data_IF_897326856797
#
_entry.id   IF_897326856797
#
_cell.length_a   1.000
_cell.length_b   1.000
_cell.length_c   1.000
_cell.angle_alpha   90.00
_cell.angle_beta   90.00
_cell.angle_gamma   90.00
#
_symmetry.space_group_name_H-M   'P 1'
#
loop_
_entity.id
_entity.type
_entity.pdbx_description
1 polymer ?
#
# COMPACT_ATOMS: atom_id res chain seq x y z
N UNK A 1 6.43 2.91 -35.02
CA UNK A 1 7.63 2.65 -34.15
C UNK A 1 7.41 3.43 -33.37
N UNK A 2 6.51 2.81 -31.94
CA UNK A 2 6.36 3.93 -30.60
C UNK A 2 7.56 3.71 -29.79
N UNK A 3 8.08 4.75 -29.46
CA UNK A 3 9.22 4.73 -28.24
C UNK A 3 8.42 5.32 -26.92
N UNK A 4 8.47 4.27 -26.29
CA UNK A 4 7.80 4.49 -24.71
C UNK A 4 8.72 5.38 -24.34
N UNK A 5 8.64 6.87 -23.75
CA UNK A 5 9.87 7.67 -22.61
C UNK A 5 9.12 6.71 -21.06
N UNK A 6 10.33 6.20 -20.39
CA UNK A 6 10.18 6.28 -19.46
C UNK A 6 10.21 7.66 -18.82
N UNK A 7 9.22 8.24 -18.41
CA UNK A 7 9.27 9.50 -18.10
C UNK A 7 9.47 9.55 -16.48
N UNK A 8 10.59 9.83 -15.83
CA UNK A 8 10.69 9.79 -14.41
C UNK A 8 9.69 11.18 -14.00
N UNK A 9 8.46 10.80 -13.31
CA UNK A 9 7.71 12.01 -12.36
C UNK A 9 8.70 12.52 -11.63
N UNK A 10 9.28 13.57 -11.37
CA UNK A 10 9.44 14.63 -10.23
C UNK A 10 8.73 15.08 -9.68
N UNK A 11 8.05 14.14 -8.85
CA UNK A 11 6.68 14.82 -8.21
C UNK A 11 7.66 15.77 -6.76
N UNK A 12 7.91 17.08 -7.00
CA UNK A 12 8.39 18.27 -5.68
C UNK A 12 7.48 18.64 -5.62
N UNK A 13 7.00 18.57 -4.23
CA UNK A 13 6.01 18.79 -3.31
C UNK A 13 6.82 20.39 -2.88
N UNK A 14 5.95 21.53 -2.68
CA UNK A 14 6.45 22.95 -2.02
C UNK A 14 5.08 22.93 -1.34
N UNK A 15 5.47 24.02 -0.36
CA UNK A 15 4.42 24.26 0.60
C UNK A 15 4.24 25.80 0.83
N UNK A 16 3.20 26.33 0.58
CA UNK A 16 2.77 27.24 1.09
C UNK A 16 1.87 27.34 2.17
N UNK A 17 2.21 28.54 2.67
CA UNK A 17 1.66 28.21 3.93
C UNK A 17 1.74 27.75 5.41
N UNK A 18 0.81 27.84 6.45
CA UNK A 18 0.85 27.16 8.14
C UNK A 18 0.69 25.94 7.73
N UNK A 19 1.57 25.06 8.02
CA UNK A 19 0.65 22.95 8.03
C UNK A 19 -0.29 23.33 9.30
N UNK A 20 -0.33 22.12 9.60
CA UNK A 20 -1.66 21.53 10.65
C UNK A 20 -0.75 21.92 12.00
N UNK A 21 0.73 21.74 11.89
CA UNK A 21 1.51 21.90 13.08
C UNK A 21 1.43 23.60 13.43
N UNK A 22 1.32 24.38 12.41
CA UNK A 22 1.79 25.93 12.57
C UNK A 22 2.53 26.38 11.31
N UNK A 23 3.34 27.43 11.37
CA UNK A 23 4.34 27.83 10.47
C UNK A 23 5.72 26.98 10.44
N UNK A 24 5.72 26.60 9.30
CA UNK A 24 7.09 25.71 9.15
C UNK A 24 8.25 26.77 8.70
N UNK A 25 9.29 26.93 9.44
CA UNK A 25 10.56 27.24 9.49
C UNK A 25 11.68 26.46 8.70
N UNK A 26 12.47 27.30 7.64
CA UNK A 26 13.71 26.47 7.44
C UNK A 26 14.46 25.99 8.59
N UNK A 27 15.30 24.82 8.37
CA UNK A 27 15.62 23.86 7.11
C UNK A 27 14.07 23.21 7.32
N UNK A 28 13.37 22.97 5.67
CA UNK A 28 12.52 21.94 5.66
C UNK A 28 12.90 20.47 5.71
N UNK A 29 11.73 19.76 6.41
CA UNK A 29 11.71 18.40 6.55
C UNK A 29 12.09 17.77 4.88
N UNK A 30 13.10 17.17 4.90
CA UNK A 30 13.71 16.39 3.89
C UNK A 30 14.01 15.10 3.93
N UNK A 31 13.63 13.97 3.15
CA UNK A 31 13.68 12.34 3.24
C UNK A 31 12.82 11.70 2.10
N UNK A 32 12.72 10.28 2.53
CA UNK A 32 11.71 9.73 2.00
C UNK A 32 10.57 9.29 2.66
N UNK A 33 10.23 8.18 2.75
CA UNK A 33 8.85 7.19 3.38
C UNK A 33 9.62 6.23 4.03
N UNK A 34 9.97 6.03 5.48
CA UNK A 34 10.63 4.78 5.67
C UNK A 34 10.28 3.79 5.13
N UNK A 35 11.30 2.53 5.13
CA UNK A 35 11.47 1.38 4.08
C UNK A 35 10.97 1.91 2.70
N UNK A 36 11.52 3.09 2.13
CA UNK A 36 11.46 3.28 0.55
C UNK A 36 12.86 3.04 0.53
N UNK A 37 13.12 2.24 -1.39
CA UNK A 37 14.03 1.57 -1.76
C UNK A 37 14.47 2.88 -2.12
N UNK A 38 15.81 3.15 -2.91
CA UNK A 38 16.41 3.68 -4.00
C UNK A 38 16.04 5.21 -3.95
N UNK A 39 15.47 5.87 -2.19
CA UNK A 39 15.37 7.02 -2.01
C UNK A 39 13.99 7.75 -2.45
N UNK A 40 12.93 6.16 -2.81
CA UNK A 40 11.42 7.02 -3.27
C UNK A 40 10.61 5.90 -3.46
N UNK A 41 9.24 6.41 -3.80
CA UNK A 41 8.04 5.70 -3.67
C UNK A 41 7.37 5.54 -4.84
N UNK A 42 6.35 4.31 -4.74
CA UNK A 42 5.66 4.56 -6.51
C UNK A 42 4.36 5.29 -5.85
N UNK A 43 3.96 6.24 -7.15
CA UNK A 43 2.85 6.66 -6.79
C UNK A 43 1.79 5.85 -7.85
N UNK A 44 0.70 5.37 -8.31
CA UNK A 44 0.29 4.58 -8.86
C UNK A 44 -1.15 5.99 -9.40
N UNK A 45 -1.16 6.07 -10.43
CA UNK A 45 -2.32 6.81 -10.71
C UNK A 45 -2.93 5.82 -12.18
N UNK A 46 -4.68 6.40 -12.48
CA UNK A 46 -5.31 5.80 -13.38
C UNK A 46 -6.17 7.19 -14.47
N UNK A 47 -6.32 6.47 -15.15
CA UNK A 47 -7.40 7.43 -15.89
C UNK A 47 -8.64 7.49 -14.81
N UNK A 48 -9.51 8.37 -14.79
CA UNK A 48 -10.70 8.97 -14.02
C UNK A 48 -11.83 8.04 -14.24
N UNK A 49 -11.99 7.16 -15.78
CA UNK A 49 -13.02 6.77 -15.93
C UNK A 49 -12.00 5.15 -16.48
N UNK A 50 -11.31 4.84 -15.74
CA UNK A 50 -10.50 3.64 -15.79
C UNK A 50 -11.37 2.81 -14.90
N UNK A 51 -11.95 1.46 -14.83
CA UNK A 51 -12.74 0.47 -14.44
C UNK A 51 -12.04 0.09 -13.23
N UNK A 52 -12.47 0.14 -12.16
CA UNK A 52 -11.16 -0.72 -10.69
C UNK A 52 -10.75 -2.04 -11.17
N UNK A 53 -9.85 -2.35 -10.74
CA UNK A 53 -9.50 -3.93 -11.04
C UNK A 53 -10.11 -4.26 -10.24
N UNK A 54 -10.39 -5.63 -10.68
CA UNK A 54 -11.30 -6.59 -10.43
C UNK A 54 -10.49 -7.94 -9.28
N UNK A 55 -11.59 -7.87 -8.42
CA UNK A 55 -10.99 -9.11 -7.20
C UNK A 55 -11.86 -10.10 -7.20
N UNK A 56 -11.01 -11.54 -6.64
CA UNK A 56 -11.97 -12.47 -6.26
C UNK A 56 -12.43 -12.88 -4.69
N UNK A 57 -12.27 -11.40 -3.53
CA UNK A 57 -12.63 -11.48 -2.57
C UNK A 57 -13.58 -10.96 -2.08
N UNK A 58 -14.50 -11.36 -0.90
CA UNK A 58 -15.57 -10.10 -0.63
C UNK A 58 -15.34 -8.89 -0.99
N UNK A 59 -16.28 -8.07 -0.75
CA UNK A 59 -15.83 -6.61 -0.29
C UNK A 59 -15.40 -6.78 1.12
N UNK A 60 -15.76 -7.18 1.87
CA UNK A 60 -15.58 -6.99 3.50
C UNK A 60 -15.55 -8.23 3.98
N UNK A 61 -14.04 -8.49 5.03
CA UNK A 61 -14.07 -9.83 5.67
C UNK A 61 -12.93 -9.82 6.83
N UNK A 62 -13.50 -10.36 7.94
CA UNK A 62 -12.88 -10.56 9.17
C UNK A 62 -11.50 -11.36 9.06
N UNK A 63 -10.41 -11.22 9.84
CA UNK A 63 -9.71 -12.61 9.53
C UNK A 63 -9.15 -12.48 11.67
N UNK A 64 -9.57 -13.79 11.80
CA UNK A 64 -9.57 -14.33 13.06
C UNK A 64 -8.56 -14.88 13.84
N UNK A 65 -7.35 -14.95 13.01
CA UNK A 65 -5.88 -15.30 13.49
C UNK A 65 -5.30 -13.99 12.72
N UNK A 66 -3.84 -14.60 13.01
CA UNK A 66 -2.51 -14.15 12.45
C UNK A 66 -2.47 -15.12 10.88
N UNK A 67 -2.47 -14.72 9.96
CA UNK A 67 -2.17 -15.75 8.59
C UNK A 67 -1.61 -14.46 7.73
N UNK A 68 -1.14 -15.15 6.95
CA UNK A 68 -0.76 -14.44 5.44
C UNK A 68 -1.82 -14.33 4.62
N UNK A 69 -2.02 -13.12 4.28
CA UNK A 69 -3.65 -12.12 3.61
C UNK A 69 -3.08 -12.07 1.85
N UNK A 70 -3.26 -13.52 0.96
CA UNK A 70 -3.16 -13.85 0.00
C UNK A 70 -4.73 -12.61 -0.82
N UNK A 71 -4.14 -11.59 -1.79
CA UNK A 71 -4.94 -10.76 -2.48
C UNK A 71 -4.95 -11.30 -3.81
N UNK A 72 -5.83 -11.95 -5.01
CA UNK A 72 -5.89 -12.36 -5.52
C UNK A 72 -7.03 -11.33 -6.76
N UNK A 73 -5.86 -11.18 -7.71
CA UNK A 73 -6.49 -10.16 -8.75
C UNK A 73 -6.52 -10.77 -9.82
N UNK A 74 -8.17 -10.26 -10.76
CA UNK A 74 -8.27 -10.63 -11.98
C UNK A 74 -7.82 -9.44 -13.28
N UNK A 75 -7.15 -10.03 -14.44
CA UNK A 75 -7.17 -8.74 -15.37
C UNK A 75 -8.28 -9.03 -15.98
N UNK A 76 -9.42 -7.65 -16.57
CA UNK A 76 -10.40 -7.21 -17.07
C UNK A 76 -10.01 -8.01 -18.81
N UNK A 77 -11.18 -8.97 -18.97
CA UNK A 77 -10.98 -9.75 -20.08
C UNK A 77 -9.79 -10.88 -20.25
N UNK A 78 -9.50 -11.27 -19.13
CA UNK A 78 -8.28 -12.23 -18.96
C UNK A 78 -6.76 -11.62 -19.70
N UNK A 79 -6.74 -10.26 -19.98
CA UNK A 79 -5.16 -10.04 -20.62
C UNK A 79 -4.31 -10.35 -19.94
N UNK A 80 -3.03 -10.07 -20.34
CA UNK A 80 -1.69 -10.56 -19.59
C UNK A 80 -1.47 -9.05 -19.05
N UNK A 81 -0.02 -8.62 -18.55
CA UNK A 81 0.47 -7.73 -18.18
C UNK A 81 1.14 -8.01 -16.64
N UNK A 82 1.71 -6.81 -16.36
CA UNK A 82 2.42 -7.11 -14.92
C UNK A 82 1.98 -6.16 -13.82
N UNK A 83 1.47 -6.61 -12.96
CA UNK A 83 0.96 -5.95 -11.33
C UNK A 83 2.11 -5.34 -10.33
N UNK A 84 2.08 -4.31 -10.28
CA UNK A 84 3.03 -3.66 -9.40
C UNK A 84 2.03 -3.50 -7.99
N UNK A 85 2.62 -3.58 -6.95
CA UNK A 85 2.29 -3.81 -5.77
C UNK A 85 3.13 -2.67 -4.81
N UNK A 86 2.72 -1.52 -3.60
CA UNK A 86 3.07 -1.37 -2.61
C UNK A 86 2.17 -1.63 -1.40
N UNK A 87 2.72 -2.27 -0.52
CA UNK A 87 2.38 -2.42 1.29
C UNK A 87 2.93 -1.80 2.10
N UNK A 88 2.46 -1.08 2.60
CA UNK A 88 2.59 0.35 3.66
C UNK A 88 1.70 0.22 4.88
N UNK A 89 2.04 0.95 6.10
CA UNK A 89 1.39 1.17 7.08
C UNK A 89 1.73 2.47 7.04
N UNK A 90 1.66 3.74 8.47
CA UNK A 90 1.56 4.83 8.37
C UNK A 90 2.94 5.26 8.47
N UNK A 91 3.74 6.07 7.68
CA UNK A 91 4.78 6.55 7.97
C UNK A 91 6.43 5.16 7.40
N UNK A 92 5.67 4.36 6.99
CA UNK A 92 6.50 2.95 6.41
C UNK A 92 5.93 2.52 5.12
N UNK A 93 6.71 2.02 4.22
CA UNK A 93 7.21 1.21 3.26
C UNK A 93 7.45 0.23 3.90
N UNK A 94 6.02 -0.99 3.78
CA UNK A 94 7.10 -2.10 4.19
C UNK A 94 6.94 -3.18 2.98
N UNK A 95 6.54 -3.31 1.86
CA UNK A 95 7.06 -4.03 0.67
C UNK A 95 6.43 -3.35 -0.87
N UNK A 96 7.42 -3.50 -1.77
CA UNK A 96 6.77 -3.44 -3.14
C UNK A 96 7.56 -4.18 -3.64
N UNK A 97 6.81 -4.49 -5.05
CA UNK A 97 7.68 -5.48 -6.67
C UNK A 97 6.70 -5.24 -7.61
N UNK A 98 6.82 -6.04 -8.48
CA UNK A 98 6.11 -6.85 -9.39
C UNK A 98 5.78 -7.79 -9.68
N UNK A 99 4.61 -8.61 -10.05
CA UNK A 99 4.34 -9.35 -10.05
C UNK A 99 3.27 -9.77 -11.11
N UNK A 100 3.70 -10.86 -12.26
CA UNK A 100 3.26 -10.95 -13.54
C UNK A 100 1.70 -11.76 -13.57
N UNK A 101 1.07 -11.69 -14.37
CA UNK A 101 -0.30 -12.26 -14.77
C UNK A 101 0.11 -13.92 -15.21
N UNK A 102 -0.80 -14.70 -14.36
CA UNK A 102 -0.54 -16.21 -14.66
C UNK A 102 -2.01 -16.37 -15.22
N UNK A 103 -2.26 -16.82 -16.11
CA UNK A 103 -3.62 -16.97 -16.84
C UNK A 103 -4.60 -15.79 -16.64
N UNK A 104 -4.18 -14.35 -16.69
CA UNK A 104 -5.23 -13.54 -16.16
C UNK A 104 -5.27 -13.05 -15.06
N UNK A 105 -4.77 -13.84 -13.88
CA UNK A 105 -4.52 -13.60 -12.50
C UNK A 105 -3.35 -13.29 -12.30
N UNK A 106 -3.41 -12.80 -10.71
CA UNK A 106 -2.17 -12.45 -10.02
C UNK A 106 -1.94 -12.60 -8.45
N UNK A 107 -1.36 -12.92 -7.85
CA UNK A 107 -1.21 -13.15 -6.19
C UNK A 107 -0.76 -12.08 -5.54
N UNK A 108 -0.98 -11.09 -4.48
CA UNK A 108 -0.28 -10.30 -4.13
C UNK A 108 -0.38 -11.07 -2.47
N UNK A 109 0.63 -11.22 -1.66
CA UNK A 109 0.82 -11.52 -0.66
C UNK A 109 1.03 -10.34 0.33
N UNK A 110 0.38 -10.24 1.59
CA UNK A 110 0.93 -9.47 3.28
C UNK A 110 1.09 -10.40 4.34
N UNK A 111 2.07 -10.81 3.98
CA UNK A 111 3.12 -11.49 5.07
C UNK A 111 3.39 -11.03 6.53
N UNK A 112 2.30 -10.75 7.63
CA UNK A 112 2.48 -10.06 8.83
C UNK A 112 3.86 -10.65 9.40
N UNK A 113 3.83 -12.28 9.42
CA UNK A 113 4.75 -12.27 10.47
C UNK A 113 6.47 -12.47 9.72
N UNK A 114 6.58 -12.55 8.34
CA UNK A 114 8.00 -11.98 7.86
C UNK A 114 8.02 -10.97 7.92
N UNK A 115 7.67 -9.79 7.43
CA UNK A 115 7.47 -8.31 7.63
C UNK A 115 8.01 -7.88 8.85
N UNK A 116 7.00 -8.61 10.18
CA UNK A 116 7.64 -7.87 11.71
C UNK A 116 9.48 -8.34 11.54
N UNK A 117 10.07 -9.65 10.94
CA UNK A 117 11.71 -9.45 11.05
C UNK A 117 12.44 -7.92 10.62
N UNK A 118 11.68 -7.72 9.77
CA UNK A 118 11.95 -6.33 9.27
C UNK A 118 11.86 -5.53 9.98
N UNK A 119 10.62 -5.16 10.45
CA UNK A 119 9.87 -3.89 10.94
C UNK A 119 8.84 -4.47 12.19
N UNK A 120 9.41 -4.49 13.52
CA UNK A 120 9.15 -4.56 14.79
C UNK A 120 8.26 -4.16 14.93
N UNK A 121 7.62 -3.09 14.48
CA UNK A 121 6.64 -2.34 14.91
C UNK A 121 5.44 -2.68 14.38
N UNK A 122 5.10 -3.98 13.08
CA UNK A 122 4.09 -4.17 13.29
C UNK A 122 3.88 -5.21 14.30
N UNK A 123 2.52 -4.72 14.59
CA UNK A 123 1.54 -5.30 15.67
C UNK A 123 0.75 -6.67 15.15
N UNK A 124 1.59 -7.78 15.40
CA UNK A 124 0.60 -9.26 15.14
C UNK A 124 0.07 -9.77 16.39
N UNK A 125 0.12 -8.42 17.39
CA UNK A 125 -0.52 -9.09 18.59
C UNK A 125 -2.16 -8.26 18.78
N UNK A 126 -2.99 -8.89 19.23
CA UNK A 126 -4.14 -8.04 19.30
C UNK A 126 -3.88 -7.02 21.02
N UNK A 127 -3.81 -5.65 21.16
CA UNK A 127 -2.62 -5.21 22.60
C UNK A 127 -3.81 -5.68 23.43
N UNK A 128 -5.22 -5.87 23.10
CA UNK A 128 -6.04 -6.01 24.81
C UNK A 128 -6.27 -7.53 24.91
N UNK A 129 -5.50 -8.34 24.54
CA UNK A 129 -5.55 -9.64 24.77
C UNK A 129 -6.72 -10.96 25.49
N UNK A 130 -6.75 -10.76 24.16
CA UNK A 130 -7.37 -11.91 23.93
C UNK A 130 -7.57 -13.15 22.95
N UNK A 131 -7.32 -12.21 21.52
CA UNK A 131 -7.00 -13.37 20.47
C UNK A 131 -6.40 -12.10 19.32
N UNK A 132 -5.12 -13.47 18.57
CA UNK A 132 -4.26 -12.90 17.93
C UNK A 132 -4.93 -12.07 16.50
N UNK A 133 -4.39 -11.08 16.36
CA UNK A 133 -4.91 -9.76 15.14
C UNK A 133 -3.83 -9.10 15.12
N UNK A 134 -4.23 -8.68 13.88
CA UNK A 134 -3.58 -7.17 12.77
C UNK A 134 -4.28 -5.86 14.11
N UNK A 135 -3.08 -5.12 14.58
CA UNK A 135 -3.66 -3.85 15.11
C UNK A 135 -3.46 -2.99 14.20
N UNK A 136 -2.33 -2.89 13.30
CA UNK A 136 -2.27 -1.82 12.12
C UNK A 136 -3.07 -1.56 11.12
N UNK A 137 -3.38 -0.20 10.72
CA UNK A 137 -3.65 0.10 9.37
C UNK A 137 -2.79 -0.10 8.31
N UNK A 138 -2.95 -1.30 7.41
CA UNK A 138 -2.28 -1.96 6.57
C UNK A 138 -3.03 -1.33 4.74
N UNK A 139 -2.30 -0.27 4.15
CA UNK A 139 -2.64 0.17 2.63
C UNK A 139 -1.67 -0.92 1.54
N UNK A 140 -3.18 -1.71 0.82
CA UNK A 140 -2.22 -2.31 -0.43
C UNK A 140 -2.72 -1.84 -1.41
N UNK A 141 -1.66 -0.95 -2.14
CA UNK A 141 -2.11 -0.38 -3.11
C UNK A 141 -1.30 -1.17 -4.61
N UNK A 142 -2.39 -2.06 -5.55
CA UNK A 142 -2.16 -2.87 -6.49
C UNK A 142 -2.20 -1.74 -7.73
N UNK A 143 -1.55 -1.81 -8.73
CA UNK A 143 -1.68 -0.87 -10.24
C UNK A 143 -1.33 -2.10 -11.39
N UNK A 144 -2.37 -2.23 -11.85
CA UNK A 144 -2.12 -3.34 -13.02
C UNK A 144 -1.43 -2.37 -14.51
N UNK A 145 -0.84 -2.91 -15.22
CA UNK A 145 -0.24 -2.22 -16.87
C UNK A 145 -0.51 -3.46 -17.55
N UNK A 146 -1.90 -3.54 -18.04
CA UNK A 146 -1.69 -4.34 -19.21
C UNK A 146 -1.42 -4.73 -20.49
N UNK A 147 -0.73 -5.44 -20.84
CA UNK A 147 -0.65 -5.45 -22.53
C UNK A 147 -1.13 -4.65 -23.60
N UNK A 148 -2.19 -4.92 -23.34
CA UNK A 148 -3.48 -4.24 -24.02
C UNK A 148 -3.50 -2.69 -24.14
N UNK A 149 -2.59 -2.10 -23.07
CA UNK A 149 -2.33 -0.44 -23.06
C UNK A 149 -3.53 -0.32 -22.08
N UNK A 150 -4.29 -0.97 -21.02
CA UNK A 150 -5.26 -0.73 -19.82
C UNK A 150 -4.49 -0.43 -18.72
N UNK A 151 -5.27 0.41 -18.36
CA UNK A 151 -4.60 0.60 -16.58
C UNK A 151 -5.34 0.52 -15.59
N UNK A 152 -5.06 -0.19 -14.32
CA UNK A 152 -6.29 -1.01 -13.34
C UNK A 152 -5.50 -0.54 -12.19
N UNK A 153 -6.34 0.09 -11.03
CA UNK A 153 -5.66 -0.08 -9.93
C UNK A 153 -6.75 -0.21 -9.08
N UNK A 154 -6.63 -1.03 -7.59
CA UNK A 154 -7.27 -1.39 -6.78
C UNK A 154 -6.33 -1.15 -5.16
N UNK A 155 -7.21 -0.61 -4.57
CA UNK A 155 -6.27 -0.20 -2.82
C UNK A 155 -7.11 -1.44 -1.81
N UNK A 156 -6.73 -2.21 -1.22
CA UNK A 156 -7.28 -2.83 -0.32
C UNK A 156 -6.98 -1.87 1.22
N UNK A 157 -7.63 -2.13 2.40
CA UNK A 157 -7.07 -1.53 3.40
C UNK A 157 -7.15 -3.11 4.47
N UNK A 158 -6.65 -3.02 5.18
CA UNK A 158 -6.83 -3.98 6.43
C UNK A 158 -6.83 -3.09 7.66
N UNK A 159 -7.80 -3.16 8.15
CA UNK A 159 -7.56 -2.71 9.38
C UNK A 159 -7.78 -3.54 10.67
N UNK A 160 -6.67 -3.27 12.22
CA UNK A 160 -6.86 -4.18 12.61
C UNK A 160 -8.55 -3.49 13.95
N UNK A 161 -8.99 -4.28 14.75
CA UNK A 161 -9.78 -4.04 15.74
C UNK A 161 -9.96 -2.90 16.93
N UNK A 162 -8.56 -2.73 17.06
CA UNK A 162 -8.27 -1.76 18.54
C UNK A 162 -8.40 0.14 17.96
N UNK A 163 -8.59 0.51 18.33
CA UNK A 163 -8.71 2.02 18.53
C UNK A 163 -8.73 2.46 20.05
N UNK A 164 -6.87 3.17 20.09
CA UNK A 164 -6.76 3.46 21.39
C UNK A 164 -6.31 5.34 21.36
N UNK A 165 -6.85 5.55 21.87
CA UNK A 165 -6.33 7.28 22.63
C UNK A 165 -4.82 6.90 22.57
N UNK A 166 -3.86 7.60 23.29
CA UNK A 166 -2.84 7.22 23.74
C UNK A 166 -3.13 8.34 25.25
N UNK A 167 -2.47 7.47 26.27
CA UNK A 167 -3.16 8.61 27.29
C UNK A 167 -2.51 10.06 27.51
N UNK A 168 -2.95 11.17 27.51
CA UNK A 168 -2.77 12.40 27.60
C UNK A 168 -1.82 12.52 28.65
N UNK A 169 -0.91 13.03 28.63
CA UNK A 169 0.48 13.55 29.75
C UNK A 169 -0.75 14.53 30.42
N UNK A 170 -0.67 14.27 31.63
CA UNK A 170 -1.76 15.19 32.75
C UNK A 170 -0.53 16.46 32.69
N UNK A 171 -0.68 17.68 32.19
CA UNK A 171 0.75 18.61 32.56
C UNK A 171 -0.02 18.70 34.44
#
# INVERSE_FOLDING_TARGET
MVQWLEEVLSVRTFWEGAASAGPISPPFPTGTVLGATEGGFDIYVVPKDSPPLKTAHPQWSVLDEIQDVTLLLASPKEQQGAVHLTIGIPGHQLDSGTVDLINGWAKVVYAPLALRTTFPNIDVHGRTGVFPGLTDTVWINVFLEADGGGFYARQFTLQGPDLLIPPQETE
#
